data_IF_446009200458
#
_entry.id   IF_446009200458
#
_cell.length_a   1.000
_cell.length_b   1.000
_cell.length_c   1.000
_cell.angle_alpha   90.00
_cell.angle_beta   90.00
_cell.angle_gamma   90.00
#
_symmetry.space_group_name_H-M   'P 1'
#
loop_
_entity.id
_entity.type
_entity.pdbx_description
1 polymer ?
#
# COMPACT_ATOMS: atom_id res chain seq x y z
N UNK A 1 2.58 -7.22 19.93
CA UNK A 1 2.38 -8.41 19.73
C UNK A 1 2.84 -8.27 18.45
N UNK A 2 1.91 -8.57 17.16
CA UNK A 2 1.40 -8.52 15.78
C UNK A 2 2.79 -7.76 15.44
N UNK A 3 3.46 -6.68 15.22
CA UNK A 3 5.02 -6.04 14.90
C UNK A 3 5.75 -6.99 14.55
N UNK A 4 5.94 -7.82 16.20
CA UNK A 4 7.11 -8.44 16.44
C UNK A 4 7.17 -9.51 15.53
N UNK A 5 5.89 -10.25 15.37
CA UNK A 5 5.09 -11.51 14.53
C UNK A 5 5.64 -11.41 12.88
N UNK A 6 5.23 -9.73 12.67
CA UNK A 6 5.43 -9.63 11.08
C UNK A 6 7.00 -9.38 10.92
N UNK A 7 7.93 -8.75 12.00
CA UNK A 7 9.32 -8.66 11.68
C UNK A 7 9.86 -9.97 11.82
N UNK A 8 9.52 -11.07 12.49
CA UNK A 8 10.18 -12.37 12.70
C UNK A 8 9.94 -12.90 11.29
N UNK A 9 8.55 -13.05 10.57
CA UNK A 9 8.14 -13.64 9.43
C UNK A 9 9.13 -12.92 7.94
N UNK A 10 8.97 -11.78 8.45
CA UNK A 10 10.41 -11.08 7.36
C UNK A 10 11.58 -11.14 7.33
N UNK A 11 12.42 -11.38 8.55
CA UNK A 11 13.64 -12.40 8.20
C UNK A 11 13.45 -13.51 7.62
N UNK A 12 12.64 -14.47 8.11
CA UNK A 12 12.53 -15.80 7.87
C UNK A 12 12.00 -15.97 6.28
N UNK A 13 11.17 -15.11 5.80
CA UNK A 13 11.08 -15.62 4.27
C UNK A 13 11.85 -13.80 3.82
N UNK A 14 12.75 -13.35 3.41
CA UNK A 14 12.89 -12.47 2.77
C UNK A 14 12.75 -12.67 0.92
N UNK A 15 12.47 -11.45 0.48
CA UNK A 15 12.30 -11.74 -1.25
C UNK A 15 13.75 -11.19 -1.39
N UNK A 16 14.00 -12.43 -2.47
CA UNK A 16 15.13 -12.03 -3.11
C UNK A 16 15.46 -11.26 -4.16
N UNK A 17 17.03 -10.83 -3.71
CA UNK A 17 17.00 -9.42 -4.21
C UNK A 17 16.48 -9.79 -5.71
N UNK A 18 17.00 -10.46 -6.74
CA UNK A 18 17.05 -10.62 -8.51
C UNK A 18 15.42 -11.04 -8.61
N UNK A 19 14.82 -10.92 -7.80
CA UNK A 19 13.22 -11.30 -8.03
C UNK A 19 12.02 -10.51 -9.40
N UNK A 20 13.29 -9.05 -9.38
CA UNK A 20 12.16 -8.12 -10.20
C UNK A 20 12.88 -9.28 -11.92
N UNK A 21 13.70 -10.04 -11.96
CA UNK A 21 13.88 -10.25 -13.33
C UNK A 21 13.08 -11.69 -13.70
N UNK A 22 12.10 -12.07 -12.82
CA UNK A 22 11.58 -13.44 -13.03
C UNK A 22 10.08 -12.49 -14.07
N UNK A 23 10.31 -11.10 -13.72
CA UNK A 23 9.18 -10.36 -14.15
C UNK A 23 8.80 -10.24 -15.83
N UNK A 24 8.04 -10.62 -16.56
CA UNK A 24 7.76 -10.33 -17.80
C UNK A 24 6.88 -8.91 -17.62
N UNK A 25 6.67 -8.06 -18.67
CA UNK A 25 6.09 -6.99 -18.77
C UNK A 25 4.87 -6.84 -18.81
N UNK A 26 4.26 -7.76 -19.20
CA UNK A 26 2.99 -8.30 -18.93
C UNK A 26 2.51 -8.68 -17.31
N UNK A 27 3.64 -8.91 -16.77
CA UNK A 27 3.66 -9.34 -14.99
C UNK A 27 2.46 -8.27 -14.73
N UNK A 28 0.69 -8.54 -14.43
CA UNK A 28 0.51 -8.00 -13.45
C UNK A 28 0.89 -7.36 -11.86
N UNK A 29 1.56 -6.40 -11.67
CA UNK A 29 1.97 -6.08 -10.09
C UNK A 29 0.74 -5.47 -8.87
N UNK A 30 0.17 -4.44 -9.48
CA UNK A 30 -1.13 -3.88 -9.09
C UNK A 30 -2.64 -4.34 -9.48
N UNK A 31 -3.25 -5.85 -8.92
CA UNK A 31 -4.19 -6.27 -9.12
C UNK A 31 -5.62 -5.40 -8.86
N UNK A 32 -5.31 -4.31 -8.13
CA UNK A 32 -6.95 -3.35 -8.15
C UNK A 32 -7.06 -2.75 -8.96
N UNK A 33 -6.03 -1.98 -9.86
CA UNK A 33 -6.06 -1.25 -11.09
C UNK A 33 -5.42 -1.50 -12.00
N UNK A 34 -4.91 -3.14 -11.88
CA UNK A 34 -4.62 -4.24 -13.45
C UNK A 34 -3.07 -3.03 -13.76
N UNK A 35 -2.53 -2.98 -12.94
CA UNK A 35 -1.40 -2.41 -13.90
C UNK A 35 -0.22 -3.02 -13.79
N UNK A 36 0.62 -3.06 -14.99
CA UNK A 36 1.36 -4.48 -14.81
C UNK A 36 2.93 -4.00 -14.62
N UNK A 37 3.90 -5.04 -14.79
CA UNK A 37 5.46 -4.79 -14.34
C UNK A 37 6.20 -3.20 -15.26
N UNK A 38 5.61 -3.63 -16.73
CA UNK A 38 6.07 -3.26 -17.83
C UNK A 38 5.43 -1.59 -18.05
N UNK A 39 3.88 -1.63 -17.60
CA UNK A 39 3.32 0.00 -16.96
C UNK A 39 4.58 0.57 -15.98
N UNK A 40 5.01 0.14 -15.24
CA UNK A 40 5.81 0.52 -14.13
C UNK A 40 7.00 0.89 -14.45
N UNK A 41 7.67 0.28 -15.33
CA UNK A 41 8.90 0.46 -15.90
C UNK A 41 8.75 2.07 -17.17
N UNK A 42 7.97 1.69 -18.06
CA UNK A 42 7.28 2.72 -19.14
C UNK A 42 7.12 4.34 -18.14
N UNK A 43 6.55 4.55 -16.90
CA UNK A 43 6.06 5.52 -15.97
C UNK A 43 7.58 5.81 -15.81
N UNK A 44 8.67 5.12 -15.28
CA UNK A 44 9.89 5.31 -14.94
C UNK A 44 11.04 5.41 -15.97
N UNK A 45 11.18 4.70 -16.77
CA UNK A 45 12.17 5.26 -17.86
C UNK A 45 11.80 6.10 -19.00
N UNK A 46 10.60 5.98 -19.97
CA UNK A 46 10.20 6.66 -20.69
C UNK A 46 9.25 8.35 -20.30
N UNK A 47 9.11 7.54 -18.62
CA UNK A 47 8.04 8.95 -18.29
C UNK A 47 8.64 10.57 -17.15
N UNK A 48 8.30 10.82 -16.70
CA UNK A 48 9.33 11.69 -15.62
C UNK A 48 9.32 11.27 -14.11
N UNK A 49 8.77 9.70 -14.23
CA UNK A 49 8.77 9.56 -12.21
C UNK A 49 10.16 8.99 -11.94
N UNK A 50 10.25 9.55 -11.09
CA UNK A 50 11.95 8.83 -10.54
C UNK A 50 11.71 8.97 -8.90
N UNK A 51 10.50 8.43 -8.73
CA UNK A 51 10.56 7.96 -7.46
C UNK A 51 8.76 7.03 -7.39
N UNK A 52 8.68 6.33 -6.74
CA UNK A 52 7.20 5.76 -6.21
C UNK A 52 5.81 6.42 -6.00
N UNK A 53 5.58 7.60 -5.37
CA UNK A 53 4.74 8.44 -5.79
C UNK A 53 4.46 9.28 -6.83
N UNK A 54 5.68 9.11 -7.48
CA UNK A 54 4.81 9.45 -9.02
C UNK A 54 4.65 8.11 -9.75
N UNK A 55 5.19 7.41 -9.74
CA UNK A 55 4.79 5.95 -10.28
C UNK A 55 3.00 5.70 -10.24
N UNK A 56 3.05 5.98 -8.60
CA UNK A 56 1.28 5.60 -8.00
C UNK A 56 0.42 6.67 -9.06
N UNK A 57 1.14 8.38 -8.83
CA UNK A 57 -0.05 8.94 -9.45
C UNK A 57 -0.40 9.13 -11.08
N UNK A 58 0.85 8.34 -12.08
CA UNK A 58 0.89 8.02 -13.46
C UNK A 58 -0.07 6.84 -13.44
N UNK A 59 0.04 5.40 -13.01
CA UNK A 59 0.00 4.53 -13.53
C UNK A 59 -1.07 4.13 -12.22
N UNK A 60 -1.78 4.85 -11.25
CA UNK A 60 -3.01 4.59 -10.23
C UNK A 60 -2.59 3.77 -9.36
N UNK A 61 -1.54 2.86 -9.76
CA UNK A 61 -0.58 1.43 -8.55
C UNK A 61 -0.86 1.68 -7.29
N UNK A 62 -1.50 1.44 -6.34
CA UNK A 62 -2.31 1.60 -5.02
C UNK A 62 -3.24 2.59 -4.63
N UNK A 63 -3.78 2.69 -5.73
CA UNK A 63 -4.93 3.91 -5.49
C UNK A 63 -6.18 2.66 -5.35
N UNK A 64 -6.49 1.71 -5.78
CA UNK A 64 -7.91 0.48 -5.56
C UNK A 64 -7.67 0.07 -4.18
N UNK A 65 -8.82 -1.23 -4.28
CA UNK A 65 -9.68 -1.24 -2.73
C UNK A 65 -8.38 -1.24 -1.69
N UNK A 66 -7.00 -2.41 -2.08
CA UNK A 66 -6.15 -2.35 -1.24
C UNK A 66 -5.60 -1.40 -0.43
N UNK A 67 -5.48 -0.38 -1.28
CA UNK A 67 -4.87 0.51 -0.77
C UNK A 67 -3.25 0.73 -0.90
N UNK A 68 -2.40 0.11 -1.96
CA UNK A 68 -1.40 -0.21 -2.10
C UNK A 68 -0.85 -1.02 -1.05
N UNK A 69 -1.80 -1.69 -0.15
CA UNK A 69 -1.16 -2.83 0.58
C UNK A 69 -0.79 -4.25 0.47
N UNK A 70 -0.91 -4.41 -1.08
CA UNK A 70 -0.54 -5.64 -1.82
C UNK A 70 0.85 -5.40 -2.69
N UNK A 71 0.80 -4.16 -3.40
CA UNK A 71 1.76 -3.83 -4.71
C UNK A 71 2.97 -2.88 -4.23
N UNK A 72 2.74 -2.36 -2.76
CA UNK A 72 3.35 -1.12 -2.90
C UNK A 72 5.00 -1.46 -2.41
N UNK A 73 5.39 -2.56 -1.50
CA UNK A 73 6.40 -2.92 -1.97
C UNK A 73 7.14 -3.30 -2.72
N UNK A 74 6.67 -3.68 -3.62
CA UNK A 74 6.80 -4.27 -5.43
C UNK A 74 7.22 -3.02 -6.73
N UNK A 75 6.03 -2.26 -6.17
CA UNK A 75 6.14 -0.84 -7.10
C UNK A 75 6.99 -0.04 -6.95
N UNK A 76 7.46 0.10 -5.40
CA UNK A 76 8.36 0.54 -4.85
C UNK A 76 9.60 0.14 -5.45
N UNK A 77 10.30 -0.99 -5.53
CA UNK A 77 10.97 -1.49 -5.52
C UNK A 77 11.44 -1.85 -7.75
N UNK A 78 9.92 -1.69 -8.17
CA UNK A 78 9.96 -1.24 -9.44
C UNK A 78 10.54 0.21 -9.89
N UNK A 79 10.03 1.09 -9.02
CA UNK A 79 10.03 2.31 -9.48
C UNK A 79 11.20 3.28 -9.03
N UNK A 80 12.26 2.77 -7.92
CA UNK A 80 12.89 3.53 -7.51
C UNK A 80 14.43 2.84 -7.77
N UNK A 81 15.45 3.08 -8.02
CA UNK A 81 16.57 2.61 -7.89
C UNK A 81 17.52 2.21 -6.48
N UNK A 82 16.34 1.26 -5.84
CA UNK A 82 17.16 0.67 -4.68
C UNK A 82 17.60 1.27 -3.37
N UNK A 83 17.66 2.41 -3.36
CA UNK A 83 18.14 3.12 -2.26
C UNK A 83 17.51 3.66 -1.00
N UNK A 84 16.33 4.14 -1.14
CA UNK A 84 15.69 4.64 -0.18
C UNK A 84 14.95 3.24 0.42
N UNK A 85 14.31 2.41 1.65
CA UNK A 85 13.72 2.08 2.24
C UNK A 85 12.27 2.14 1.87
N UNK A 86 11.28 0.84 1.57
CA UNK A 86 9.70 1.13 0.96
C UNK A 86 9.38 1.69 2.14
N UNK A 87 8.79 2.71 2.76
CA UNK A 87 7.75 3.38 3.72
C UNK A 87 6.35 3.06 3.11
N UNK A 88 5.98 1.87 4.10
CA UNK A 88 3.98 2.37 3.88
C UNK A 88 3.78 3.43 4.18
N UNK A 89 2.36 3.94 3.42
CA UNK A 89 2.27 4.97 3.19
C UNK A 89 0.95 5.04 4.54
N UNK A 90 1.02 6.30 5.19
CA UNK A 90 0.16 6.01 6.30
C UNK A 90 -1.53 5.85 6.03
N UNK A 91 -2.44 5.58 6.52
CA UNK A 91 -3.93 5.40 6.33
C UNK A 91 -4.48 5.79 7.69
N UNK A 92 -5.65 6.81 7.13
CA UNK A 92 -5.93 6.90 8.75
C UNK A 92 -7.44 5.61 8.62
N UNK A 93 -8.14 5.26 7.90
CA UNK A 93 -8.73 4.13 7.88
C UNK A 93 -8.31 2.74 7.67
N UNK A 94 -8.34 1.69 8.39
CA UNK A 94 -7.50 0.70 8.49
C UNK A 94 -7.80 -0.32 7.05
N UNK A 95 -9.68 0.16 6.34
CA UNK A 95 -10.28 -0.82 5.80
C UNK A 95 -11.32 0.59 4.83
N UNK A 96 -11.98 0.19 3.90
CA UNK A 96 -12.90 1.40 3.02
C UNK A 96 -14.19 0.97 4.37
N UNK A 97 -14.29 1.68 4.41
CA UNK A 97 -16.00 2.07 5.21
C UNK A 97 -16.91 2.41 4.46
N UNK A 98 -18.52 2.66 4.17
CA UNK A 98 -18.98 3.21 3.90
C UNK A 98 -19.57 4.42 4.41
N UNK A 99 -19.61 5.73 3.64
CA UNK A 99 -20.06 7.41 3.93
C UNK A 99 -21.34 7.11 5.30
N UNK A 100 -21.95 6.33 4.72
CA UNK A 100 -23.20 5.86 5.70
C UNK A 100 -23.07 5.17 7.02
N UNK A 101 -22.10 4.57 7.21
CA UNK A 101 -21.44 3.47 7.94
C UNK A 101 -20.85 4.95 8.97
N UNK A 102 -19.89 5.63 8.69
CA UNK A 102 -19.37 6.79 9.23
C UNK A 102 -20.80 8.11 9.88
N UNK A 103 -21.66 8.42 9.12
CA UNK A 103 -22.27 9.17 9.38
C UNK A 103 -23.25 8.56 10.21
N UNK A 104 -23.58 7.57 10.51
CA UNK A 104 -24.49 6.74 11.52
C UNK A 104 -23.64 6.94 13.14
N UNK A 105 -21.86 6.53 12.88
CA UNK A 105 -20.91 7.13 13.53
C UNK A 105 -21.39 8.20 14.82
N UNK A 106 -21.18 9.27 13.97
CA UNK A 106 -22.02 10.20 14.53
C UNK A 106 -22.61 10.93 15.04
N UNK A 107 -24.03 10.08 14.81
CA UNK A 107 -25.03 10.37 15.72
C UNK A 107 -25.14 9.47 16.83
N UNK A 108 -24.56 8.56 17.29
CA UNK A 108 -24.61 8.10 18.57
C UNK A 108 -24.26 8.96 19.62
N UNK A 109 -25.49 9.44 20.46
CA UNK A 109 -24.82 10.28 21.51
C UNK A 109 -23.59 9.88 22.38
N UNK A 110 -22.99 10.56 22.31
CA UNK A 110 -21.69 10.58 23.48
C UNK A 110 -22.39 11.11 24.78
N UNK A 111 -23.28 10.37 25.40
CA UNK A 111 -23.96 10.50 27.01
C UNK A 111 -23.96 9.34 27.51
N UNK A 112 -22.34 8.94 27.78
CA UNK A 112 -22.41 8.29 29.45
C UNK A 112 -21.47 9.13 29.94
N UNK A 113 -22.16 9.88 30.93
CA UNK A 113 -21.67 10.69 31.51
C UNK A 113 -21.33 9.32 32.79
N UNK A 114 -19.60 9.15 33.29
CA UNK A 114 -19.88 7.94 34.46
C UNK A 114 -20.47 8.41 35.23
N UNK A 115 -21.91 7.77 36.12
CA UNK A 115 -22.10 7.77 37.49
C UNK A 115 -21.09 6.94 38.61
N UNK A 116 -20.60 7.90 39.53
CA UNK A 116 -19.88 7.82 40.40
C UNK A 116 -20.00 6.59 41.27
N UNK A 117 -19.85 5.87 41.78
CA UNK A 117 -19.96 4.51 42.78
C UNK A 117 -20.66 5.10 43.83
N UNK A 118 -21.61 4.95 44.66
CA UNK A 118 -21.69 4.81 45.92
C UNK A 118 -21.21 3.52 46.93
#
# INVERSE_FOLDING_TARGET
RHRAFARAMAKAHPVPRDWPAWLTDDTTVCRCEEVTAGAVRAARDDGPATDHRQVKQLTRAGMGWCQGRMCGPAVHCLAAARTEPYTPAERLIATPVTLGALADSVDSPTDATPSEPT
#
